data_IF_689745603727
#
_entry.id   IF_689745603727
#
_cell.length_a   1.000
_cell.length_b   1.000
_cell.length_c   1.000
_cell.angle_alpha   90.00
_cell.angle_beta   90.00
_cell.angle_gamma   90.00
#
_symmetry.space_group_name_H-M   'P 1'
#
loop_
_entity.id
_entity.type
_entity.pdbx_description
1 polymer ?
#
# COMPACT_ATOMS: atom_id res chain seq x y z
N UNK A 1 15.38 -9.63 -8.56
CA UNK A 1 14.69 -10.99 -9.00
C UNK A 1 15.20 -12.07 -9.46
N UNK A 2 15.37 -11.94 -10.98
CA UNK A 2 16.72 -13.18 -11.21
C UNK A 2 18.16 -13.71 -10.45
N UNK A 3 18.59 -12.49 -9.98
CA UNK A 3 20.21 -12.80 -9.13
C UNK A 3 19.62 -13.71 -7.97
N UNK A 4 18.57 -13.97 -7.43
CA UNK A 4 17.69 -14.42 -6.21
C UNK A 4 17.87 -15.78 -6.54
N UNK A 5 16.80 -15.96 -8.08
CA UNK A 5 16.25 -17.07 -8.45
C UNK A 5 17.63 -18.24 -8.89
N UNK A 6 19.09 -17.15 -9.16
CA UNK A 6 20.10 -18.08 -9.87
C UNK A 6 20.78 -18.35 -8.40
N UNK A 7 20.93 -17.90 -7.53
CA UNK A 7 21.13 -17.93 -6.21
C UNK A 7 20.54 -19.33 -5.46
N UNK A 8 19.35 -19.13 -5.51
CA UNK A 8 18.59 -20.27 -4.90
C UNK A 8 18.95 -21.92 -5.66
N UNK A 9 18.60 -21.55 -6.93
CA UNK A 9 19.35 -22.65 -7.86
C UNK A 9 20.69 -23.31 -7.16
N UNK A 10 21.84 -22.32 -7.33
CA UNK A 10 23.15 -22.42 -7.06
C UNK A 10 23.04 -23.32 -5.63
N UNK A 11 22.88 -21.97 -4.92
CA UNK A 11 23.06 -22.89 -3.24
C UNK A 11 22.08 -23.83 -2.32
N UNK A 12 21.24 -23.71 -2.91
CA UNK A 12 19.71 -25.03 -2.70
C UNK A 12 19.24 -25.95 -3.46
N UNK A 13 20.58 -26.17 -4.34
CA UNK A 13 20.79 -27.22 -5.66
C UNK A 13 18.95 -28.14 -5.24
N UNK A 14 17.84 -27.29 -5.40
CA UNK A 14 16.33 -28.28 -5.48
C UNK A 14 16.31 -29.15 -6.30
N UNK A 15 15.69 -30.41 -5.97
CA UNK A 15 15.97 -31.67 -6.36
C UNK A 15 17.25 -32.19 -7.45
N UNK A 16 18.31 -31.67 -6.91
CA UNK A 16 19.51 -32.12 -8.03
C UNK A 16 19.91 -31.77 -9.08
N UNK A 17 18.97 -30.52 -8.89
CA UNK A 17 18.85 -29.90 -10.61
C UNK A 17 20.19 -29.34 -11.14
N UNK A 18 21.58 -29.05 -10.34
CA UNK A 18 22.49 -29.03 -11.03
C UNK A 18 23.60 -29.97 -11.50
N UNK A 19 22.84 -31.50 -11.28
CA UNK A 19 23.34 -32.33 -11.93
C UNK A 19 23.05 -32.65 -13.31
N UNK A 20 21.75 -32.07 -13.52
CA UNK A 20 20.91 -32.47 -14.97
C UNK A 20 21.20 -31.05 -15.77
N UNK A 21 22.02 -30.41 -15.29
CA UNK A 21 22.10 -28.95 -16.19
C UNK A 21 24.08 -28.45 -16.85
N UNK A 22 24.03 -28.43 -17.02
CA UNK A 22 26.10 -27.92 -17.43
C UNK A 22 26.34 -27.22 -16.59
N UNK A 23 25.69 -26.23 -16.54
CA UNK A 23 25.86 -25.05 -15.45
C UNK A 23 24.60 -24.14 -15.34
N UNK A 24 24.69 -23.29 -13.80
CA UNK A 24 23.57 -22.13 -13.99
C UNK A 24 24.44 -21.18 -14.41
N UNK A 25 23.81 -20.28 -15.51
CA UNK A 25 24.70 -19.19 -16.24
C UNK A 25 23.48 -17.99 -15.59
N UNK A 26 24.92 -17.16 -14.50
CA UNK A 26 24.30 -16.02 -14.03
C UNK A 26 24.29 -14.77 -15.41
N UNK A 27 22.70 -14.24 -14.15
CA UNK A 27 21.79 -13.25 -15.19
C UNK A 27 22.74 -12.17 -16.41
N UNK A 28 24.09 -11.57 -15.54
CA UNK A 28 24.90 -10.69 -17.04
C UNK A 28 25.51 -11.15 -18.13
N UNK A 29 25.45 -13.25 -17.25
CA UNK A 29 26.09 -13.67 -18.74
C UNK A 29 24.84 -13.78 -20.10
N UNK A 30 23.76 -14.01 -19.06
CA UNK A 30 22.43 -14.96 -19.82
C UNK A 30 21.98 -13.82 -20.98
N UNK A 31 21.78 -12.57 -20.73
CA UNK A 31 21.53 -11.59 -21.69
C UNK A 31 22.86 -10.68 -21.96
N UNK A 32 22.31 -10.05 -23.37
CA UNK A 32 22.61 -9.24 -23.87
C UNK A 32 22.99 -7.96 -23.16
N UNK A 33 23.63 -7.62 -22.66
CA UNK A 33 23.67 -6.50 -22.18
C UNK A 33 24.89 -5.31 -22.54
N UNK A 34 24.95 -5.65 -23.73
CA UNK A 34 26.22 -4.86 -24.38
C UNK A 34 25.59 -3.18 -25.21
N UNK A 35 24.22 -3.04 -25.11
CA UNK A 35 23.70 -1.50 -25.13
C UNK A 35 23.66 -0.85 -23.87
N UNK A 36 22.92 -1.84 -23.03
CA UNK A 36 23.11 -1.34 -21.40
C UNK A 36 24.73 -0.42 -21.19
N UNK A 37 25.56 -1.64 -20.93
CA UNK A 37 26.90 -1.16 -20.82
C UNK A 37 27.58 -0.35 -21.19
N UNK A 38 27.53 0.07 -22.60
CA UNK A 38 28.02 0.93 -23.54
C UNK A 38 27.52 2.55 -22.76
N UNK A 39 25.98 2.55 -22.54
CA UNK A 39 25.72 3.77 -22.12
C UNK A 39 26.76 4.30 -20.84
N UNK A 40 27.67 5.45 -21.55
CA UNK A 40 28.35 6.05 -20.67
C UNK A 40 27.99 7.54 -20.32
N UNK A 41 26.95 7.71 -21.02
CA UNK A 41 26.37 9.33 -20.65
C UNK A 41 24.72 9.58 -19.81
N UNK A 42 24.85 8.36 -19.16
CA UNK A 42 23.44 8.22 -18.26
C UNK A 42 23.94 9.29 -16.98
N UNK A 43 24.28 10.45 -16.58
CA UNK A 43 23.85 10.80 -15.70
C UNK A 43 23.26 9.92 -14.53
N UNK A 44 24.20 9.46 -13.83
CA UNK A 44 23.50 8.66 -12.57
C UNK A 44 23.00 9.35 -11.45
N UNK A 45 22.00 10.42 -12.03
CA UNK A 45 21.08 11.28 -10.78
C UNK A 45 20.51 10.10 -9.66
N UNK A 46 20.74 9.43 -8.64
CA UNK A 46 20.28 8.86 -7.44
C UNK A 46 18.69 9.25 -7.62
N UNK A 47 18.08 8.03 -7.68
CA UNK A 47 16.49 8.48 -7.74
C UNK A 47 15.80 9.28 -6.96
N UNK A 48 15.48 10.29 -7.09
CA UNK A 48 15.06 10.78 -6.02
C UNK A 48 14.14 10.18 -5.41
N UNK A 49 14.80 9.48 -4.20
CA UNK A 49 13.68 8.87 -3.62
C UNK A 49 12.97 10.00 -2.46
N UNK A 50 11.99 9.83 -2.51
CA UNK A 50 10.90 11.07 -1.86
C UNK A 50 11.51 11.10 -0.67
N UNK A 51 11.46 11.86 0.10
CA UNK A 51 11.58 11.98 1.54
C UNK A 51 10.70 12.43 2.73
N UNK A 52 9.65 11.14 2.47
CA UNK A 52 8.08 11.39 3.28
C UNK A 52 8.29 11.47 5.06
N UNK A 53 10.40 11.75 5.89
CA UNK A 53 9.68 12.30 7.15
C UNK A 53 9.66 13.56 7.74
N UNK A 54 9.34 14.66 6.90
CA UNK A 54 8.62 15.39 7.22
C UNK A 54 7.18 15.65 7.08
N UNK A 55 6.69 16.63 8.23
CA UNK A 55 5.12 16.52 8.69
C UNK A 55 4.43 17.55 7.01
N UNK A 56 3.84 17.02 6.34
CA UNK A 56 2.75 17.17 5.45
C UNK A 56 2.24 19.08 5.63
N UNK A 57 2.72 19.64 5.49
CA UNK A 57 2.11 21.15 6.08
C UNK A 57 0.41 21.55 5.18
N UNK A 58 0.29 20.99 3.67
CA UNK A 58 -0.57 21.09 2.83
C UNK A 58 -1.52 19.71 3.02
N UNK A 59 -3.11 20.52 3.33
CA UNK A 59 -3.68 19.20 2.08
C UNK A 59 -3.86 19.18 1.14
N UNK A 60 -2.82 17.89 0.57
CA UNK A 60 -3.27 17.52 -0.98
C UNK A 60 -4.49 17.42 -1.38
N UNK A 61 -5.14 16.82 -0.93
CA UNK A 61 -6.68 16.27 -1.48
C UNK A 61 -7.66 16.42 -0.35
N UNK A 62 -9.14 16.64 -0.40
CA UNK A 62 -10.11 16.79 0.42
C UNK A 62 -11.01 16.12 -0.32
N UNK A 63 -12.00 15.14 0.33
CA UNK A 63 -12.99 14.18 0.13
C UNK A 63 -13.91 13.88 1.44
N UNK A 64 -15.21 14.23 0.81
CA UNK A 64 -16.60 13.84 1.66
C UNK A 64 -17.02 12.51 0.87
N UNK A 65 -17.16 11.42 1.98
CA UNK A 65 -17.37 10.35 1.29
C UNK A 65 -18.83 9.69 2.65
N UNK A 66 -20.19 9.95 1.74
CA UNK A 66 -21.16 9.09 2.72
C UNK A 66 -20.65 7.96 2.69
N UNK A 67 -19.73 7.44 4.19
CA UNK A 67 -19.68 5.98 5.09
C UNK A 67 -21.66 6.15 5.97
N UNK A 68 -22.36 5.03 5.21
CA UNK A 68 -23.29 5.04 6.45
C UNK A 68 -23.46 3.28 7.18
N UNK A 69 -23.59 3.47 8.12
CA UNK A 69 -23.62 2.51 9.54
C UNK A 69 -25.10 1.84 9.87
N UNK A 70 -24.99 0.25 10.71
CA UNK A 70 -26.50 0.10 10.78
C UNK A 70 -26.64 0.92 11.97
N UNK A 71 -28.38 0.85 12.23
CA UNK A 71 -28.55 2.05 13.44
C UNK A 71 -28.17 1.80 14.66
N UNK A 72 -27.71 2.32 15.39
CA UNK A 72 -26.79 2.62 17.06
C UNK A 72 -25.76 1.20 16.63
N UNK A 73 -25.22 0.99 15.99
CA UNK A 73 -23.68 0.47 15.24
C UNK A 73 -22.72 1.41 14.93
N UNK A 74 -21.46 0.64 14.74
CA UNK A 74 -20.38 1.17 13.90
C UNK A 74 -19.73 0.33 12.99
N UNK A 75 -20.71 -0.70 12.80
CA UNK A 75 -20.39 -1.78 11.29
C UNK A 75 -21.20 -0.88 10.33
N UNK A 76 -19.83 -1.01 9.36
CA UNK A 76 -19.85 -0.09 8.06
C UNK A 76 -21.06 -1.16 6.97
N UNK A 77 -22.23 -0.27 6.93
CA UNK A 77 -23.46 -1.41 5.97
C UNK A 77 -22.59 -1.86 4.78
N UNK A 78 -23.51 -2.57 4.37
CA UNK A 78 -22.85 -3.26 3.10
C UNK A 78 -22.89 -2.45 1.74
N UNK A 79 -23.94 -1.32 2.13
CA UNK A 79 -24.18 -0.28 1.08
C UNK A 79 -22.73 0.47 0.32
N UNK A 80 -22.25 0.76 2.04
CA UNK A 80 -21.19 2.02 2.31
C UNK A 80 -19.29 0.94 1.68
N UNK A 81 -19.39 -0.56 1.48
CA UNK A 81 -18.66 -1.49 1.51
C UNK A 81 -17.43 -0.63 0.01
N UNK A 82 -18.46 -0.85 -0.74
CA UNK A 82 -17.85 -0.47 -2.24
C UNK A 82 -17.08 0.85 -2.12
N UNK A 83 -18.04 2.12 -1.33
CA UNK A 83 -17.48 3.26 -1.15
C UNK A 83 -16.01 3.56 -0.50
N UNK A 84 -16.04 2.81 0.57
CA UNK A 84 -14.66 2.33 1.99
C UNK A 84 -13.64 1.90 0.89
N UNK A 85 -13.82 0.93 0.18
CA UNK A 85 -12.75 0.42 -0.81
C UNK A 85 -12.49 1.21 -1.78
N UNK A 86 -12.96 2.60 -2.31
CA UNK A 86 -12.37 3.27 -3.35
C UNK A 86 -11.56 3.87 -2.70
N UNK A 87 -11.55 4.30 -1.23
CA UNK A 87 -10.89 4.94 -0.53
C UNK A 87 -9.48 4.52 -0.20
N UNK A 88 -9.86 2.90 0.22
CA UNK A 88 -8.71 2.27 0.06
C UNK A 88 -7.76 2.15 -0.80
N UNK A 89 -8.45 2.21 -2.27
CA UNK A 89 -7.86 2.22 -3.68
C UNK A 89 -7.25 3.41 -3.52
N UNK A 90 -7.31 4.37 -3.25
CA UNK A 90 -7.04 5.82 -3.75
C UNK A 90 -5.78 5.94 -2.56
N UNK A 91 -5.70 5.88 -1.56
CA UNK A 91 -4.62 5.10 -0.51
C UNK A 91 -3.68 4.71 -0.76
N UNK A 92 -3.81 3.15 -1.52
CA UNK A 92 -2.65 2.74 -1.48
C UNK A 92 -1.65 3.32 -2.74
N UNK A 93 -2.45 3.90 -3.37
CA UNK A 93 -1.66 4.85 -4.69
C UNK A 93 -1.09 5.98 -4.07
N UNK A 94 -1.64 6.26 -3.33
CA UNK A 94 -0.53 7.65 -2.25
C UNK A 94 0.37 7.56 -1.54
N UNK A 95 1.15 6.28 -1.37
CA UNK A 95 2.43 5.95 -0.48
C UNK A 95 2.73 7.52 0.28
N UNK A 96 2.68 7.12 1.23
CA UNK A 96 2.63 7.99 3.01
C UNK A 96 1.89 9.15 3.11
N UNK A 97 0.67 8.80 2.90
CA UNK A 97 -0.80 9.56 3.15
C UNK A 97 -1.26 9.72 4.78
N UNK A 98 -1.44 10.78 5.30
CA UNK A 98 -1.18 11.08 6.31
C UNK A 98 -3.28 11.05 6.30
N UNK A 99 -4.17 10.49 6.99
CA UNK A 99 -5.66 10.71 6.87
C UNK A 99 -6.37 11.25 8.07
N UNK A 100 -7.24 11.97 8.21
CA UNK A 100 -8.07 12.19 9.23
C UNK A 100 -9.37 11.70 9.19
N UNK A 101 -10.08 11.10 9.56
CA UNK A 101 -11.59 10.73 10.03
C UNK A 101 -12.22 11.25 10.90
N UNK A 102 -13.31 11.71 10.90
CA UNK A 102 -14.22 12.25 11.60
C UNK A 102 -15.32 11.69 11.37
N UNK A 103 -16.03 11.30 12.48
CA UNK A 103 -17.59 10.60 12.87
C UNK A 103 -18.62 11.59 13.16
N UNK A 104 -19.79 11.81 12.76
CA UNK A 104 -20.87 11.71 12.67
C UNK A 104 -21.99 11.23 13.28
N UNK A 105 -23.25 11.79 14.13
CA UNK A 105 -23.69 10.98 14.57
C UNK A 105 -25.11 11.91 14.32
N UNK A 106 -26.43 11.25 14.68
CA UNK A 106 -28.20 12.11 14.10
C UNK A 106 -27.35 13.15 16.06
N UNK A 107 -28.78 13.97 15.79
CA UNK A 107 -28.70 15.02 17.09
C UNK A 107 -29.46 13.72 18.12
N UNK A 108 -30.18 12.74 17.98
CA UNK A 108 -31.01 12.11 19.16
C UNK A 108 -30.29 11.52 19.63
N UNK A 109 -30.75 11.20 20.76
CA UNK A 109 -30.43 10.85 22.36
C UNK A 109 -29.61 11.47 22.74
N UNK A 110 -28.18 10.78 23.72
CA UNK A 110 -27.31 11.06 24.48
C UNK A 110 -26.66 11.39 23.76
N UNK A 111 -25.56 12.46 24.46
CA UNK A 111 -24.97 13.57 23.54
C UNK A 111 -23.76 12.76 23.86
N UNK A 112 -23.56 12.50 25.35
CA UNK A 112 -21.91 11.51 25.34
C UNK A 112 -22.12 9.79 24.53
N UNK A 113 -23.28 9.61 24.22
CA UNK A 113 -23.26 8.08 23.77
C UNK A 113 -23.03 8.33 22.28
N UNK A 114 -23.71 9.17 21.98
CA UNK A 114 -23.59 9.61 20.32
C UNK A 114 -21.44 9.81 19.96
N UNK A 115 -21.01 11.13 21.18
CA UNK A 115 -19.77 11.22 20.85
C UNK A 115 -19.33 9.85 20.99
N UNK A 116 -19.38 8.64 22.11
CA UNK A 116 -18.88 7.43 22.19
C UNK A 116 -19.36 6.43 20.64
N UNK A 117 -20.20 6.35 19.93
CA UNK A 117 -20.60 5.91 18.83
C UNK A 117 -19.85 6.40 17.54
N UNK A 118 -19.76 8.23 17.83
CA UNK A 118 -19.27 8.54 16.62
C UNK A 118 -17.55 8.11 16.30
N UNK A 119 -16.42 7.78 17.36
CA UNK A 119 -15.72 7.69 17.71
C UNK A 119 -15.21 6.01 17.18
N UNK A 120 -16.15 5.39 17.53
CA UNK A 120 -16.47 4.12 17.46
C UNK A 120 -16.29 3.93 15.86
N UNK A 121 -17.38 4.65 14.95
CA UNK A 121 -17.74 5.19 13.23
C UNK A 121 -16.07 5.06 12.88
N UNK A 122 -15.45 5.87 13.55
CA UNK A 122 -14.01 6.54 13.25
C UNK A 122 -13.22 5.42 13.05
N UNK A 123 -13.32 4.89 14.35
CA UNK A 123 -11.94 3.96 14.43
C UNK A 123 -12.64 2.85 13.12
N UNK A 124 -13.62 2.49 13.13
CA UNK A 124 -13.99 0.93 12.02
C UNK A 124 -13.73 1.31 10.49
N UNK A 125 -13.93 2.71 10.12
CA UNK A 125 -13.16 2.83 8.77
C UNK A 125 -11.69 3.18 9.02
N UNK A 126 -11.41 3.47 9.95
CA UNK A 126 -9.83 2.83 9.98
C UNK A 126 -9.03 2.23 10.14
N UNK A 127 -9.55 1.35 10.78
CA UNK A 127 -9.55 -0.42 11.29
C UNK A 127 -9.88 -1.14 9.90
N UNK A 128 -10.61 -1.15 8.83
CA UNK A 128 -10.88 -1.29 8.07
C UNK A 128 -9.71 -0.53 6.44
N UNK A 129 -9.33 0.34 6.75
CA UNK A 129 -8.48 1.25 5.82
C UNK A 129 -7.03 0.47 5.88
N UNK A 130 -6.02 -0.34 7.59
CA UNK A 130 -5.43 -0.63 7.90
C UNK A 130 -5.06 -2.64 7.33
N UNK A 131 -6.65 -2.97 6.70
CA UNK A 131 -6.32 -4.33 6.41
C UNK A 131 -5.36 -4.05 5.37
#
# INVERSE_FOLDING_TARGET
VYNQVSGYLTELNPFGFNENVGAVVPYDQAVNLFFLKNINDIESTSADKADYSNEAKEVVASGEWKINFNTGSAEISNSSSKEVEKIYNLLVQAENTKLTVVGHTDNVGNPNANLALSKSRAQAVVDYLKQ
#
